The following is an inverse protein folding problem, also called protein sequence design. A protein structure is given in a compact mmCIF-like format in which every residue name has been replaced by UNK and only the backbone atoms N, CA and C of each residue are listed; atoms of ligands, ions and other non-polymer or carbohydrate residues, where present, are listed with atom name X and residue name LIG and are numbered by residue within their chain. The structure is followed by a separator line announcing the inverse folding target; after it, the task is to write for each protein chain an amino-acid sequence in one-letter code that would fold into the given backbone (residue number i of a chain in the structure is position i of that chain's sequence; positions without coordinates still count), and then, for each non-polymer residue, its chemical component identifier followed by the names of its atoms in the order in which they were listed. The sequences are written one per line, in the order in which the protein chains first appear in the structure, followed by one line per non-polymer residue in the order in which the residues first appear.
data_IF_656367255129
#
_entry.id   IF_656367255129
#
_cell.length_a   1.000
_cell.length_b   1.000
_cell.length_c   1.000
_cell.angle_alpha   90.00
_cell.angle_beta   90.00
_cell.angle_gamma   90.00
#
_symmetry.space_group_name_H-M   'P 1'
#
loop_
_entity.id
_entity.type
_entity.pdbx_description
1 polymer ?
#
# COMPACT_ATOMS: atom_id res chain seq x y z
N UNK A 1 11.20 0.06 8.94
CA UNK A 1 11.49 0.17 7.75
C UNK A 1 12.98 -0.10 7.56
N UNK A 2 13.88 0.88 8.14
CA UNK A 2 15.44 0.83 7.91
C UNK A 2 16.52 -0.15 8.41
N UNK A 3 16.24 -1.19 8.97
CA UNK A 3 16.52 -2.58 9.41
C UNK A 3 16.43 -4.04 8.43
N UNK A 4 15.08 -3.36 7.52
CA UNK A 4 14.31 -4.36 7.53
C UNK A 4 14.35 -5.32 8.30
N UNK A 5 13.59 -5.25 9.54
CA UNK A 5 13.14 -5.98 10.44
C UNK A 5 14.24 -6.69 11.07
N UNK A 6 15.80 -6.38 10.55
CA UNK A 6 16.78 -7.19 11.44
C UNK A 6 17.06 -6.76 13.15
N UNK A 7 16.48 -5.56 13.54
CA UNK A 7 16.40 -5.03 14.58
C UNK A 7 15.47 -5.47 15.46
N UNK A 8 14.43 -6.09 15.33
CA UNK A 8 13.51 -6.85 16.19
C UNK A 8 13.22 -8.28 15.77
N UNK A 9 13.44 -9.02 14.71
CA UNK A 9 13.32 -10.46 14.04
C UNK A 9 14.64 -11.39 15.39
N UNK A 10 14.45 -12.30 15.30
CA UNK A 10 15.80 -13.47 15.60
C UNK A 10 16.76 -13.55 14.40
N UNK A 11 17.71 -14.17 14.46
CA UNK A 11 18.75 -14.21 13.26
C UNK A 11 18.18 -15.11 12.31
N UNK A 12 17.82 -16.81 12.75
CA UNK A 12 17.29 -17.22 11.70
C UNK A 12 16.46 -16.82 10.96
N UNK A 13 15.42 -15.63 11.47
CA UNK A 13 14.10 -15.26 11.37
C UNK A 13 14.38 -14.20 10.05
N UNK A 14 15.01 -13.32 10.57
CA UNK A 14 16.00 -12.68 10.04
C UNK A 14 16.33 -12.85 8.44
N UNK A 15 17.76 -14.02 8.45
CA UNK A 15 17.76 -14.69 7.32
C UNK A 15 17.07 -15.16 6.64
N UNK A 16 15.93 -16.15 6.51
CA UNK A 16 14.97 -16.41 6.14
C UNK A 16 14.33 -15.61 5.53
N UNK A 17 13.88 -14.34 5.79
CA UNK A 17 13.39 -12.83 5.14
C UNK A 17 14.41 -12.45 4.63
N UNK A 18 15.25 -11.90 4.50
CA UNK A 18 16.03 -11.83 3.54
C UNK A 18 16.78 -12.52 2.68
N UNK A 19 16.73 -13.97 2.58
CA UNK A 19 16.33 -14.70 1.21
C UNK A 19 15.35 -14.56 0.45
N UNK A 20 14.21 -14.59 0.90
CA UNK A 20 13.07 -14.18 0.09
C UNK A 20 13.18 -12.79 -0.06
N UNK A 21 13.20 -11.88 0.65
CA UNK A 21 13.09 -10.33 0.16
C UNK A 21 14.13 -10.38 -0.96
N UNK A 22 15.47 -10.68 -0.64
CA UNK A 22 16.43 -10.51 -1.98
C UNK A 22 16.18 -10.99 -3.19
N UNK A 23 15.78 -12.27 -3.09
CA UNK A 23 15.61 -12.94 -4.41
C UNK A 23 14.14 -12.48 -5.12
N UNK A 24 13.16 -11.74 -4.57
CA UNK A 24 12.06 -10.95 -5.22
C UNK A 24 12.56 -10.17 -5.93
N UNK A 25 13.71 -9.27 -4.95
CA UNK A 25 13.83 -8.10 -5.86
C UNK A 25 13.11 -6.64 -5.77
N UNK A 26 12.15 -6.90 -5.27
CA UNK A 26 11.01 -5.42 -5.08
C UNK A 26 11.36 -4.64 -3.93
N UNK A 27 11.65 -3.30 -4.15
CA UNK A 27 11.48 -2.64 -3.27
C UNK A 27 10.18 -1.59 -1.86
N UNK A 28 9.32 -2.38 -2.69
CA UNK A 28 7.69 -1.56 -2.42
C UNK A 28 7.17 -2.85 -1.60
N UNK A 29 7.84 -4.03 -1.74
CA UNK A 29 7.52 -5.67 -0.80
C UNK A 29 7.51 -5.18 0.84
N UNK A 30 8.48 -4.43 0.96
CA UNK A 30 8.36 -4.06 2.69
C UNK A 30 7.11 -3.50 2.98
N UNK A 31 6.41 -2.45 2.06
CA UNK A 31 5.36 -1.87 2.78
C UNK A 31 4.43 -2.89 2.81
N UNK A 32 4.37 -3.82 2.14
CA UNK A 32 3.39 -5.38 2.45
C UNK A 32 3.43 -6.37 3.42
N UNK A 33 4.69 -6.62 3.16
CA UNK A 33 5.27 -7.19 4.91
C UNK A 33 4.97 -6.42 5.73
N UNK A 34 5.10 -5.63 6.33
CA UNK A 34 4.80 -4.35 7.42
C UNK A 34 3.31 -4.35 7.34
N UNK A 35 2.56 -4.33 6.42
CA UNK A 35 1.17 -4.27 6.21
C UNK A 35 0.42 -5.66 6.54
N UNK A 36 1.43 -6.84 6.48
CA UNK A 36 0.37 -7.82 7.02
C UNK A 36 1.28 -8.45 8.37
N UNK A 37 2.19 -7.64 8.97
CA UNK A 37 2.45 -7.84 10.61
C UNK A 37 1.53 -6.40 11.32
N UNK A 38 0.97 -5.51 10.67
CA UNK A 38 0.21 -4.43 11.26
C UNK A 38 -1.14 -5.53 11.48
N UNK A 39 -1.69 -5.85 10.61
CA UNK A 39 -3.01 -6.47 9.97
C UNK A 39 -2.85 -7.99 11.00
N UNK A 40 -1.82 -8.51 11.32
CA UNK A 40 -2.10 -9.33 12.16
C UNK A 40 -2.16 -8.62 13.73
N UNK A 41 -1.75 -7.73 13.90
CA UNK A 41 -2.22 -7.50 15.14
C UNK A 41 -3.46 -6.60 15.42
N UNK A 42 -4.41 -6.26 14.52
CA UNK A 42 -5.29 -5.32 14.07
C UNK A 42 -6.21 -5.57 15.71
N UNK A 43 -6.68 -6.75 15.97
CA UNK A 43 -7.61 -6.94 16.79
C UNK A 43 -7.26 -6.52 18.53
N UNK A 44 -5.86 -6.83 18.22
CA UNK A 44 -5.29 -6.53 20.03
C UNK A 44 -5.15 -5.26 19.65
N UNK A 45 -4.96 -4.16 18.56
CA UNK A 45 -5.09 -3.01 18.70
C UNK A 45 -6.21 -2.58 18.85
N UNK A 46 -7.21 -3.38 18.37
CA UNK A 46 -8.67 -2.55 18.42
C UNK A 46 -9.30 -2.65 19.78
N UNK A 47 -9.01 -4.06 20.35
CA UNK A 47 -9.50 -4.22 21.62
C UNK A 47 -9.23 -3.43 22.78
N UNK A 48 -8.24 -2.59 22.86
CA UNK A 48 -7.02 -1.97 24.08
C UNK A 48 -7.45 -0.62 23.68
N UNK A 49 -8.97 -0.54 24.32
CA UNK A 49 -9.13 0.56 24.77
C UNK A 49 -9.05 1.49 26.06
N UNK A 50 -8.12 1.11 26.83
CA UNK A 50 -7.32 1.68 27.84
C UNK A 50 -6.34 1.48 28.04
N UNK A 51 -5.75 1.68 27.25
CA UNK A 51 -3.93 1.53 27.23
C UNK A 51 -3.30 2.75 26.68
N UNK A 52 -2.20 3.44 26.83
CA UNK A 52 -1.78 4.50 26.21
C UNK A 52 -1.30 4.29 24.97
N UNK A 53 -0.67 5.43 24.46
CA UNK A 53 -0.24 5.23 22.88
C UNK A 53 0.63 4.89 22.89
N UNK A 54 1.64 5.15 23.90
CA UNK A 54 2.87 4.70 23.96
C UNK A 54 3.13 2.99 24.31
N UNK A 55 2.14 2.37 24.87
CA UNK A 55 1.99 1.06 24.99
C UNK A 55 1.50 0.24 23.68
N UNK A 56 0.97 1.11 23.11
CA UNK A 56 0.72 0.04 21.77
C UNK A 56 2.06 0.70 20.85
N UNK A 57 2.17 1.31 20.49
CA UNK A 57 3.71 1.88 19.83
C UNK A 57 4.74 0.48 20.39
N UNK A 58 4.75 0.72 21.55
CA UNK A 58 5.94 -0.35 22.03
C UNK A 58 5.55 -1.93 21.90
N UNK A 59 4.13 -2.59 21.95
CA UNK A 59 3.69 -3.69 21.72
C UNK A 59 3.59 -3.84 19.62
N UNK A 60 3.74 -2.65 19.14
CA UNK A 60 3.35 -2.79 17.31
C UNK A 60 5.35 -2.70 17.28
N UNK A 61 5.89 -2.10 17.91
CA UNK A 61 7.41 -2.08 17.82
C UNK A 61 7.92 -3.45 18.11
N UNK A 62 7.41 -4.49 18.91
CA UNK A 62 7.98 -5.70 19.60
C UNK A 62 7.18 -7.00 18.65
N UNK A 63 6.11 -6.40 17.92
CA UNK A 63 5.21 -7.58 16.98
C UNK A 63 6.21 -8.43 16.23
N UNK A 64 6.82 -8.00 15.08
CA UNK A 64 8.03 -8.97 14.47
C UNK A 64 9.16 -9.89 15.00
N UNK A 65 9.20 -9.57 16.45
CA UNK A 65 10.19 -9.98 16.95
C UNK A 65 9.40 -11.75 17.24
N UNK A 66 8.28 -11.74 17.51
CA UNK A 66 7.36 -13.29 17.70
C UNK A 66 7.22 -14.02 16.41
N UNK A 67 7.50 -13.64 15.21
CA UNK A 67 8.02 -14.51 13.85
C UNK A 67 8.91 -15.66 14.13
N UNK A 68 8.19 -16.83 13.43
CA UNK A 68 9.32 -18.00 13.37
C UNK A 68 9.48 -18.03 12.22
N UNK A 69 10.64 -19.02 11.88
CA UNK A 69 10.75 -18.93 10.63
C UNK A 69 10.20 -19.80 9.32
N UNK A 70 9.06 -20.84 10.25
CA UNK A 70 7.88 -21.40 9.75
C UNK A 70 6.77 -20.32 9.11
N UNK A 71 6.80 -19.05 9.46
CA UNK A 71 5.45 -17.85 8.80
C UNK A 71 6.07 -17.05 7.86
N UNK A 72 7.27 -17.72 7.33
CA UNK A 72 8.07 -16.74 6.52
C UNK A 72 7.54 -16.63 4.70
N UNK A 73 7.35 -18.10 4.83
CA UNK A 73 6.79 -18.38 3.45
C UNK A 73 5.03 -17.44 3.25
N UNK A 74 4.43 -18.02 4.49
CA UNK A 74 2.60 -17.33 4.38
C UNK A 74 3.05 -15.99 4.82
N UNK A 75 3.65 -15.08 5.11
CA UNK A 75 4.24 -13.34 5.30
C UNK A 75 4.27 -12.97 3.76
N UNK A 76 5.33 -13.66 3.12
CA UNK A 76 5.34 -13.81 1.78
C UNK A 76 4.11 -13.57 0.86
N UNK A 77 3.64 -14.68 0.81
CA UNK A 77 2.34 -15.25 0.26
C UNK A 77 1.35 -13.75 0.39
N UNK A 78 1.10 -13.80 1.52
CA UNK A 78 0.14 -12.72 1.96
C UNK A 78 0.19 -11.33 1.16
N UNK A 79 1.49 -11.29 1.80
CA UNK A 79 2.26 -9.85 1.12
C UNK A 79 1.71 -9.20 -0.56
N UNK A 80 2.32 -10.82 -1.37
CA UNK A 80 2.15 -10.92 -2.52
C UNK A 80 0.20 -10.73 -2.93
N UNK A 81 -0.17 -11.48 -1.84
CA UNK A 81 -1.63 -11.47 -2.35
C UNK A 81 -2.22 -9.60 -2.55
N UNK A 82 -1.92 -9.15 -0.79
CA UNK A 82 -2.25 -7.87 -1.06
C UNK A 82 -1.78 -6.57 -2.54
N UNK A 83 -0.72 -7.08 -2.27
CA UNK A 83 -0.14 -6.17 -3.63
C UNK A 83 -0.88 -6.75 -4.90
N UNK A 84 -1.42 -7.56 -5.11
CA UNK A 84 -1.58 -8.13 -6.38
C UNK A 84 -3.46 -7.48 -6.03
N UNK A 85 -3.89 -7.10 -5.14
CA UNK A 85 -5.03 -6.21 -5.37
C UNK A 85 -4.40 -4.62 -4.97
N UNK A 86 -3.61 -4.28 -4.93
CA UNK A 86 -3.49 -2.95 -4.72
C UNK A 86 -3.05 -2.35 -6.15
N UNK A 87 -3.63 -1.15 -6.47
CA UNK A 87 -2.88 -0.71 -7.79
C UNK A 87 -1.38 -0.45 -7.82
N UNK A 88 -1.03 -0.44 -9.34
CA UNK A 88 -0.02 0.35 -9.80
C UNK A 88 0.45 1.40 -9.62
N UNK A 89 -0.17 2.44 -9.68
CA UNK A 89 0.23 3.40 -9.24
C UNK A 89 0.78 4.02 -8.04
N UNK A 90 0.62 3.19 -6.79
CA UNK A 90 1.34 2.73 -5.60
C UNK A 90 3.41 2.85 -6.46
N UNK A 91 3.23 1.46 -7.28
CA UNK A 91 4.50 1.74 -7.59
C UNK A 91 5.28 3.26 -8.16
N UNK A 92 4.23 3.19 -9.31
CA UNK A 92 4.86 4.04 -10.69
C UNK A 92 5.15 5.61 -10.12
N UNK A 93 3.90 5.91 -9.50
CA UNK A 93 4.43 7.25 -8.77
C UNK A 93 5.10 7.67 -7.72
N UNK A 94 5.58 6.54 -7.22
CA UNK A 94 6.38 6.63 -5.77
C UNK A 94 7.90 5.89 -6.03
N UNK A 95 8.35 5.98 -7.20
CA UNK A 95 9.62 5.63 -7.91
C UNK A 95 11.01 6.19 -7.51
N UNK A 96 10.42 7.87 -7.13
CA UNK A 96 11.29 8.29 -5.97
C UNK A 96 11.97 8.30 -4.52
N UNK A 97 11.36 7.11 -3.75
CA UNK A 97 10.87 6.92 -2.65
C UNK A 97 12.87 5.70 -2.31
N UNK A 98 13.20 5.12 -3.75
CA UNK A 98 14.43 4.38 -3.57
C UNK A 98 14.80 4.54 -4.93
N UNK A 99 15.05 5.41 -5.92
CA UNK A 99 16.07 6.27 -6.63
C UNK A 99 16.57 7.24 -6.07
N UNK A 100 17.63 7.65 -7.41
CA UNK A 100 18.20 9.37 -7.77
C UNK A 100 16.54 10.12 -8.02
N UNK A 101 17.05 10.99 -7.18
CA UNK A 101 16.17 12.58 -7.11
C UNK A 101 16.36 13.11 -8.65
N UNK A 102 16.76 12.75 -9.41
CA UNK A 102 17.57 13.21 -10.93
C UNK A 102 16.41 12.85 -11.98
N UNK A 103 15.95 11.97 -11.62
CA UNK A 103 14.70 11.26 -13.04
C UNK A 103 13.50 11.85 -12.06
N UNK A 104 13.32 12.19 -10.98
CA UNK A 104 12.01 13.04 -10.35
C UNK A 104 11.59 14.25 -10.53
N UNK A 105 12.63 15.07 -11.11
CA UNK A 105 12.64 16.77 -11.34
C UNK A 105 11.72 16.94 -12.69
N UNK A 106 10.96 15.83 -13.26
CA UNK A 106 9.74 16.19 -14.29
C UNK A 106 8.27 16.03 -13.53
N UNK A 107 7.85 15.22 -12.57
CA UNK A 107 6.35 15.11 -12.11
C UNK A 107 6.07 16.06 -11.27
N UNK A 108 5.22 16.50 -11.12
CA UNK A 108 4.55 17.45 -9.72
C UNK A 108 4.53 16.50 -9.08
N UNK A 109 5.40 16.83 -8.05
CA UNK A 109 5.54 15.92 -6.64
C UNK A 109 4.43 15.89 -6.33
N UNK A 110 3.42 14.85 -6.63
CA UNK A 110 2.19 14.64 -5.48
C UNK A 110 2.33 14.55 -4.04
N UNK A 111 2.32 15.90 -3.08
CA UNK A 111 2.82 15.60 -1.53
C UNK A 111 1.91 14.59 -0.91
N UNK A 112 2.96 13.55 -0.56
CA UNK A 112 2.57 12.63 0.26
C UNK A 112 1.68 12.93 1.94
N UNK A 113 1.97 14.34 1.72
CA UNK A 113 1.67 14.56 3.55
C UNK A 113 0.55 15.16 3.51
N UNK A 114 -0.01 15.73 2.42
CA UNK A 114 -1.43 16.19 2.41
C UNK A 114 -2.44 15.40 1.77
N UNK A 115 -1.86 13.99 1.27
CA UNK A 115 -2.68 12.95 0.82
C UNK A 115 -3.88 12.06 1.54
N UNK A 116 -4.94 12.27 1.45
CA UNK A 116 -6.35 11.44 1.84
C UNK A 116 -6.52 10.15 1.53
N UNK A 117 -5.94 9.70 0.65
CA UNK A 117 -6.33 8.60 0.12
C UNK A 117 -4.85 8.33 -1.17
N UNK A 118 -5.03 7.43 -1.47
CA UNK A 118 -4.15 6.39 -2.31
C UNK A 118 -4.45 7.12 -3.80
N UNK A 119 -3.40 8.17 -4.67
CA UNK A 119 -3.43 8.48 -5.94
C UNK A 119 -3.58 7.19 -7.06
N UNK A 120 -4.52 7.23 -7.83
CA UNK A 120 -4.06 6.81 -9.04
C UNK A 120 -4.24 7.00 -10.19
N UNK A 121 -3.44 6.37 -10.89
CA UNK A 121 -2.91 7.47 -12.35
C UNK A 121 -4.02 7.30 -13.61
N UNK A 122 -4.93 8.12 -14.28
CA UNK A 122 -5.68 7.70 -15.34
C UNK A 122 -5.14 6.70 -16.57
N UNK A 123 -4.01 6.50 -16.79
CA UNK A 123 -3.66 5.69 -17.43
C UNK A 123 -3.56 4.21 -17.55
N UNK A 124 -3.34 4.00 -15.85
CA UNK A 124 -3.79 2.78 -15.04
C UNK A 124 -5.52 2.49 -15.02
N UNK A 125 -6.29 3.28 -14.57
CA UNK A 125 -7.66 3.31 -14.86
C UNK A 125 -8.48 3.00 -16.15
N UNK A 126 -7.71 3.64 -17.43
CA UNK A 126 -8.44 3.31 -18.86
C UNK A 126 -7.82 2.15 -18.85
N UNK A 127 -6.58 1.66 -18.70
CA UNK A 127 -6.14 0.19 -18.95
C UNK A 127 -6.94 -1.18 -18.18
N UNK A 128 -6.36 -0.47 -17.00
CA UNK A 128 -7.07 -1.91 -15.83
C UNK A 128 -8.68 -2.50 -16.30
N UNK A 129 -9.40 -1.21 -16.92
CA UNK A 129 -10.50 -1.71 -17.18
C UNK A 129 -10.80 -2.06 -18.80
N UNK A 130 -9.87 -2.43 -19.24
CA UNK A 130 -10.17 -3.06 -20.77
C UNK A 130 -9.31 -4.50 -20.77
N UNK A 131 -8.26 -4.73 -19.96
CA UNK A 131 -7.80 -5.97 -19.97
C UNK A 131 -8.96 -7.17 -18.93
N UNK A 132 -9.13 -8.48 -19.76
CA UNK A 132 -9.99 -9.20 -18.90
C UNK A 132 -9.68 -9.88 -17.54
N UNK A 133 -10.08 -10.34 -16.83
CA UNK A 133 -10.32 -11.41 -15.47
C UNK A 133 -9.27 -11.08 -14.40
N UNK A 134 -8.07 -10.59 -14.11
CA UNK A 134 -7.17 -10.97 -13.11
C UNK A 134 -6.26 -9.45 -13.12
N UNK A 135 -7.01 -8.67 -11.97
CA UNK A 135 -6.44 -7.68 -11.61
C UNK A 135 -7.32 -6.42 -10.99
N UNK A 136 -6.43 -5.49 -10.57
CA UNK A 136 -7.25 -4.16 -10.07
C UNK A 136 -8.24 -3.41 -11.23
N UNK A 137 -9.42 -3.55 -10.61
CA UNK A 137 -10.63 -2.88 -11.68
C UNK A 137 -11.43 -1.60 -11.05
N UNK A 138 -11.25 -0.42 -11.79
CA UNK A 138 -11.62 0.81 -10.75
C UNK A 138 -13.15 0.96 -11.35
N UNK A 139 -13.82 0.98 -10.30
CA UNK A 139 -15.40 2.05 -9.96
C UNK A 139 -15.12 2.78 -10.13
N UNK A 140 -15.35 4.11 -11.25
CA UNK A 140 -15.26 5.47 -11.38
C UNK A 140 -16.00 6.20 -11.55
N UNK A 141 -15.91 7.24 -9.61
CA UNK A 141 -17.31 7.98 -9.69
C UNK A 141 -16.33 9.85 -9.96
N UNK A 142 -17.17 10.05 -10.84
CA UNK A 142 -17.22 11.52 -11.12
C UNK A 142 -17.57 12.51 -9.88
N UNK A 143 -16.98 13.10 -8.97
CA UNK A 143 -17.45 13.59 -8.01
C UNK A 143 -17.58 15.69 -8.26
N UNK A 144 -17.50 15.66 -10.10
CA UNK A 144 -17.80 17.16 -9.86
C UNK A 144 -18.94 17.65 -10.28
N UNK A 145 -19.53 19.26 -10.40
CA UNK A 145 -21.18 19.46 -10.13
C UNK A 145 -21.46 19.43 -11.81
N UNK A 146 -22.89 19.09 -11.57
CA UNK A 146 -23.51 19.00 -12.79
C UNK A 146 -23.22 19.15 -13.74
N UNK A 147 -23.14 20.69 -13.86
CA UNK A 147 -22.37 21.44 -14.98
C UNK A 147 -21.47 20.59 -15.62
N UNK A 148 -20.11 20.95 -14.73
CA UNK A 148 -19.01 19.97 -15.61
C UNK A 148 -18.93 18.66 -15.90
N UNK A 149 -19.94 17.90 -15.61
CA UNK A 149 -20.29 16.19 -15.71
C UNK A 149 -20.77 16.49 -16.88
N UNK A 150 -21.96 16.98 -17.59
CA UNK A 150 -22.56 17.39 -18.43
C UNK A 150 -21.65 18.11 -19.72
N UNK A 151 -20.99 19.01 -19.36
CA UNK A 151 -20.03 19.56 -20.44
C UNK A 151 -19.08 18.58 -21.15
N UNK A 152 -18.54 17.30 -20.28
CA UNK A 152 -17.93 15.82 -20.57
C UNK A 152 -17.30 15.15 -19.68
N UNK A 153 -17.91 13.91 -19.83
CA UNK A 153 -17.24 13.04 -18.86
C UNK A 153 -16.93 11.58 -19.14
N UNK A 154 -16.15 11.02 -18.33
CA UNK A 154 -15.83 9.17 -18.58
C UNK A 154 -16.95 8.63 -18.76
N UNK A 155 -17.35 8.81 -20.24
CA UNK A 155 -18.69 7.68 -19.95
C UNK A 155 -18.85 6.52 -19.21
N UNK A 156 -17.92 5.81 -18.38
CA UNK A 156 -18.06 4.71 -17.58
C UNK A 156 -17.77 4.94 -16.03
N UNK A 157 -18.40 6.14 -16.02
CA UNK A 157 -18.20 6.93 -14.46
C UNK A 157 -19.77 7.12 -13.97
N UNK A 158 -19.76 6.88 -12.63
CA UNK A 158 -21.16 7.13 -12.39
C UNK A 158 -20.91 8.81 -11.69
N UNK A 159 -21.76 9.24 -11.64
CA UNK A 159 -22.30 10.77 -11.35
C UNK A 159 -22.18 10.88 -9.98
N UNK A 160 -21.66 11.28 -9.13
CA UNK A 160 -22.11 11.91 -7.86
C UNK A 160 -22.12 13.45 -7.20
N UNK A 161 -23.13 14.00 -7.91
CA UNK A 161 -23.32 15.23 -7.88
C UNK A 161 -22.72 16.03 -6.12
N UNK A 162 -21.30 16.82 -6.23
CA UNK A 162 -21.31 17.13 -4.62
C UNK A 162 -21.65 18.11 -3.80
N UNK A 163 -22.87 19.04 -4.64
CA UNK A 163 -23.85 20.23 -5.10
C UNK A 163 -24.88 19.53 -3.69
N UNK A 164 -24.93 18.63 -4.42
CA UNK A 164 -26.05 17.87 -3.13
C UNK A 164 -26.04 16.72 -1.73
N UNK A 165 -24.38 16.98 -1.85
CA UNK A 165 -23.93 16.52 -0.12
C UNK A 165 -23.96 17.11 0.83
#
# INVERSE_FOLDING_TARGET
MGSLFSSHCPPDVTQAFWDCYLRQADPFLIFFLMLIILVNAKEAILTQEGDSREDIIKMLEESPSHLESEDIEDLFSLAQYYQSKTPLSLRKMNQNLFGSSLVALKEEDTDLSQALCLPVSVPEILQANQLQQDGVRFFVVDCRPAEQYNAGHLSTAFHLDSDLM
#
